data_IF_363335354993
#
_entry.id   IF_363335354993
#
_cell.length_a   1.000
_cell.length_b   1.000
_cell.length_c   1.000
_cell.angle_alpha   90.00
_cell.angle_beta   90.00
_cell.angle_gamma   90.00
#
_symmetry.space_group_name_H-M   'P 1'
#
loop_
_entity.id
_entity.type
_entity.pdbx_description
1 polymer ?
#
# COMPACT_ATOMS: atom_id res chain seq x y z
N UNK A 1 -20.25 57.96 11.79
CA UNK A 1 -21.71 57.71 11.93
C UNK A 1 -21.62 56.29 12.28
N UNK A 2 -21.24 55.36 13.06
CA UNK A 2 -22.08 54.90 14.17
C UNK A 2 -23.12 54.17 13.43
N UNK A 3 -23.31 52.95 14.07
CA UNK A 3 -22.72 52.00 14.78
C UNK A 3 -23.36 50.47 14.66
N UNK A 4 -22.59 49.64 14.61
CA UNK A 4 -22.45 48.71 16.20
C UNK A 4 -23.90 47.88 16.33
N UNK A 5 -24.08 46.79 16.28
CA UNK A 5 -24.68 45.95 17.62
C UNK A 5 -24.25 44.21 17.41
N UNK A 6 -22.87 43.84 17.85
CA UNK A 6 -22.91 42.49 18.21
C UNK A 6 -24.14 41.58 18.91
N UNK A 7 -24.60 40.68 18.92
CA UNK A 7 -24.46 39.30 19.81
C UNK A 7 -23.37 38.60 19.49
N UNK A 8 -22.89 38.38 20.57
CA UNK A 8 -21.87 36.88 20.62
C UNK A 8 -22.53 35.92 21.20
N UNK A 9 -21.67 34.78 20.71
CA UNK A 9 -21.26 33.61 21.74
C UNK A 9 -19.74 33.17 21.49
N UNK A 10 -18.70 33.73 22.40
CA UNK A 10 -17.26 32.99 22.69
C UNK A 10 -17.95 31.99 23.41
N UNK A 11 -16.91 30.63 23.35
CA UNK A 11 -15.63 30.20 23.31
C UNK A 11 -15.24 28.63 23.24
N UNK A 12 -14.28 27.97 23.20
CA UNK A 12 -13.19 27.14 23.62
C UNK A 12 -13.04 26.41 22.59
N UNK A 13 -12.01 25.82 22.00
CA UNK A 13 -11.09 25.34 21.75
C UNK A 13 -9.94 25.37 20.60
N UNK A 14 -8.91 25.52 21.38
CA UNK A 14 -7.53 26.30 20.85
C UNK A 14 -7.01 25.51 20.31
N UNK A 15 -6.26 25.23 19.32
CA UNK A 15 -6.04 24.32 18.32
C UNK A 15 -5.10 25.63 17.40
N UNK A 16 -3.59 26.04 18.25
CA UNK A 16 -2.60 26.95 17.32
C UNK A 16 -2.65 26.60 16.00
N UNK A 17 -2.88 27.35 15.16
CA UNK A 17 -2.84 27.57 13.87
C UNK A 17 -1.49 28.10 13.72
N UNK A 18 -0.08 27.75 13.12
CA UNK A 18 0.93 28.63 12.61
C UNK A 18 0.31 30.06 11.70
N UNK A 19 0.61 30.95 11.86
CA UNK A 19 0.42 32.52 11.31
C UNK A 19 0.76 32.48 9.74
N UNK A 20 0.22 32.72 9.11
CA UNK A 20 0.52 32.47 7.80
C UNK A 20 1.96 32.67 6.75
N UNK A 21 2.28 33.53 7.52
CA UNK A 21 4.13 34.20 7.24
C UNK A 21 4.86 33.20 7.83
N UNK A 22 4.71 32.20 8.42
CA UNK A 22 5.29 31.44 9.19
C UNK A 22 5.29 29.85 7.81
N UNK A 23 4.16 29.37 7.17
CA UNK A 23 3.90 28.71 6.30
C UNK A 23 4.66 29.48 5.06
N UNK A 24 4.46 30.67 4.43
CA UNK A 24 5.99 31.30 3.48
C UNK A 24 6.90 31.35 3.62
N UNK A 25 7.41 31.47 4.75
CA UNK A 25 9.08 31.01 5.40
C UNK A 25 9.33 29.95 5.36
N UNK A 26 8.41 28.58 5.59
CA UNK A 26 9.07 27.42 5.64
C UNK A 26 9.19 27.05 3.77
N UNK A 27 7.87 27.32 3.14
CA UNK A 27 8.27 26.91 1.51
C UNK A 27 9.24 27.61 1.47
N UNK A 28 10.06 28.66 1.87
CA UNK A 28 11.03 29.92 0.71
C UNK A 28 12.50 28.74 0.97
N UNK A 29 12.57 28.35 2.25
CA UNK A 29 13.55 27.66 3.06
C UNK A 29 14.09 26.53 2.01
N UNK A 30 13.07 25.66 1.93
CA UNK A 30 13.07 24.46 1.02
C UNK A 30 12.77 24.64 -0.18
N UNK A 31 12.88 25.54 -1.14
CA UNK A 31 13.36 26.26 -2.18
C UNK A 31 15.04 26.15 -2.43
N UNK A 32 15.52 26.73 -0.81
CA UNK A 32 17.17 27.46 -0.88
C UNK A 32 18.04 26.30 -0.87
N UNK A 33 17.87 25.04 -0.21
CA UNK A 33 18.75 23.79 -0.73
C UNK A 33 19.93 23.70 0.72
N UNK A 34 19.38 24.67 1.52
CA UNK A 34 19.85 24.24 3.12
C UNK A 34 19.67 23.38 3.46
N UNK A 35 20.79 22.80 4.73
CA UNK A 35 20.24 21.17 5.00
C UNK A 35 20.40 21.28 6.44
N UNK A 36 18.88 20.81 6.84
CA UNK A 36 18.60 20.59 8.38
C UNK A 36 19.61 19.69 8.85
N UNK A 37 20.09 20.63 10.28
CA UNK A 37 20.64 19.01 11.29
C UNK A 37 20.04 19.37 12.43
N UNK A 38 19.51 17.61 12.93
CA UNK A 38 19.08 17.68 14.24
C UNK A 38 19.31 18.41 15.66
N UNK A 39 18.98 18.87 16.09
CA UNK A 39 19.33 19.07 17.33
C UNK A 39 17.51 19.09 18.13
N UNK A 40 18.00 18.27 19.23
CA UNK A 40 16.57 18.38 20.65
C UNK A 40 15.44 17.47 20.15
N UNK A 41 15.65 15.93 20.34
CA UNK A 41 14.58 15.40 20.94
C UNK A 41 14.47 14.53 21.92
N UNK A 42 16.08 14.80 22.64
CA UNK A 42 16.08 14.45 24.38
C UNK A 42 15.15 15.89 25.16
N UNK A 43 14.21 16.44 25.34
CA UNK A 43 14.41 17.85 26.24
C UNK A 43 13.15 16.54 26.86
N UNK A 44 13.34 17.14 28.12
CA UNK A 44 11.89 16.55 29.17
C UNK A 44 10.62 16.48 28.50
N UNK A 45 9.92 17.84 28.33
CA UNK A 45 8.94 18.28 27.65
C UNK A 45 8.50 17.58 26.48
N UNK A 46 9.25 17.03 25.64
CA UNK A 46 8.81 15.92 24.42
C UNK A 46 8.55 14.89 24.73
N UNK A 47 9.49 14.09 25.81
CA UNK A 47 9.05 12.81 26.31
C UNK A 47 7.56 12.88 27.01
N UNK A 48 7.49 14.03 28.03
CA UNK A 48 6.56 14.08 28.61
C UNK A 48 5.55 14.13 27.73
N UNK A 49 5.33 14.92 26.61
CA UNK A 49 4.45 15.41 25.73
C UNK A 49 3.50 14.01 24.90
N UNK A 50 4.80 13.05 24.72
CA UNK A 50 4.41 11.87 23.89
C UNK A 50 4.00 10.80 25.11
N UNK A 51 4.24 10.65 26.62
CA UNK A 51 3.69 9.66 27.01
C UNK A 51 2.61 10.47 27.07
N UNK A 52 2.07 11.69 27.33
CA UNK A 52 0.75 11.99 27.89
C UNK A 52 -0.20 11.57 26.68
N UNK A 53 0.20 11.60 25.29
CA UNK A 53 -0.21 11.10 24.46
C UNK A 53 -0.38 9.98 24.01
N UNK A 54 0.13 8.88 24.36
CA UNK A 54 0.71 7.83 24.28
C UNK A 54 -0.91 7.06 25.53
N UNK A 55 -1.08 7.85 27.19
CA UNK A 55 -2.22 7.58 28.20
C UNK A 55 -2.96 7.66 27.49
N UNK A 56 -3.38 9.04 26.94
CA UNK A 56 -4.50 9.70 26.47
C UNK A 56 -5.47 8.44 25.00
N UNK A 57 -4.41 7.89 24.27
CA UNK A 57 -4.65 7.02 23.60
C UNK A 57 -5.02 5.76 23.94
N UNK A 58 -4.41 5.53 25.22
CA UNK A 58 -4.83 4.37 25.91
C UNK A 58 -6.51 3.78 26.25
N UNK A 59 -6.36 5.31 27.31
CA UNK A 59 -8.33 5.41 27.95
C UNK A 59 -9.02 5.23 26.47
N UNK A 60 -8.55 6.19 25.33
CA UNK A 60 -9.86 5.77 24.36
C UNK A 60 -10.12 4.96 23.80
N UNK A 61 -9.21 3.66 23.80
CA UNK A 61 -9.50 2.45 23.18
C UNK A 61 -10.16 1.69 24.39
N UNK A 62 -10.37 1.79 25.29
CA UNK A 62 -11.22 1.04 26.42
C UNK A 62 -12.30 1.37 26.01
N UNK A 63 -12.77 2.85 25.82
CA UNK A 63 -13.80 3.33 25.78
C UNK A 63 -14.85 2.91 24.70
N UNK A 64 -13.96 2.80 23.62
CA UNK A 64 -14.28 2.32 22.54
C UNK A 64 -14.67 0.97 22.06
N UNK A 65 -13.84 0.08 23.11
CA UNK A 65 -14.51 -1.42 23.15
C UNK A 65 -15.75 -1.68 23.51
N UNK A 66 -16.49 -0.70 24.46
CA UNK A 66 -18.08 -1.17 25.20
C UNK A 66 -19.57 -1.07 24.06
N UNK A 67 -18.90 -0.26 22.95
CA UNK A 67 -19.86 -0.24 22.12
C UNK A 67 -19.82 -0.07 20.62
N UNK A 68 -19.73 -1.76 20.70
CA UNK A 68 -20.08 -1.92 18.83
C UNK A 68 -20.40 -3.79 18.79
N UNK A 69 -22.19 -3.39 18.69
CA UNK A 69 -22.85 -4.53 18.69
C UNK A 69 -22.85 -4.95 17.41
N UNK A 70 -22.77 -6.30 16.29
CA UNK A 70 -22.38 -6.68 15.26
C UNK A 70 -23.61 -6.36 14.60
N UNK A 71 -23.34 -6.06 13.38
CA UNK A 71 -24.22 -5.76 11.68
C UNK A 71 -23.39 -6.23 10.98
N UNK A 72 -23.32 -7.47 10.55
CA UNK A 72 -22.52 -7.63 9.36
C UNK A 72 -23.66 -7.54 8.10
N UNK A 73 -23.27 -5.98 6.88
CA UNK A 73 -24.20 -5.79 5.84
C UNK A 73 -23.92 -7.00 5.00
N UNK A 74 -24.41 -8.11 4.34
CA UNK A 74 -24.40 -8.70 3.35
C UNK A 74 -25.30 -7.87 2.09
N UNK A 75 -23.95 -7.45 1.62
CA UNK A 75 -25.15 -7.16 -0.49
C UNK A 75 -23.74 -7.26 -1.57
N UNK A 76 -23.88 -8.40 -2.44
CA UNK A 76 -24.39 -8.58 -3.97
C UNK A 76 -23.78 -9.81 -4.27
N UNK A 77 -24.68 -10.32 -5.05
CA UNK A 77 -24.74 -11.00 -6.35
C UNK A 77 -23.83 -11.46 -6.79
N UNK A 78 -22.99 -11.68 -7.30
CA UNK A 78 -21.58 -12.04 -8.38
C UNK A 78 -22.24 -11.91 -9.65
N UNK A 79 -21.98 -11.67 -10.35
CA UNK A 79 -22.33 -11.62 -12.10
C UNK A 79 -21.24 -12.70 -12.75
N UNK A 80 -21.72 -13.60 -13.49
CA UNK A 80 -20.86 -14.70 -14.04
C UNK A 80 -19.42 -14.61 -14.14
N UNK A 81 -18.95 -15.15 -12.95
CA UNK A 81 -17.35 -14.84 -12.98
C UNK A 81 -16.81 -15.38 -14.20
N UNK A 82 -16.05 -14.95 -15.18
CA UNK A 82 -15.01 -16.13 -15.93
C UNK A 82 -14.44 -16.64 -15.17
N UNK A 83 -13.89 -17.99 -15.66
CA UNK A 83 -13.76 -18.96 -14.98
C UNK A 83 -11.55 -18.81 -15.12
N UNK A 84 -11.23 -18.58 -13.74
CA UNK A 84 -10.19 -17.98 -13.76
C UNK A 84 -9.01 -19.25 -13.96
N UNK A 85 -9.30 -19.85 -15.76
CA UNK A 85 -8.32 -20.92 -15.55
C UNK A 85 -7.52 -21.01 -16.88
N UNK A 86 -6.32 -21.24 -16.96
CA UNK A 86 -5.12 -21.27 -18.31
C UNK A 86 -5.52 -22.48 -19.21
N UNK A 87 -5.35 -22.20 -20.54
CA UNK A 87 -4.74 -23.53 -21.61
C UNK A 87 -3.72 -24.08 -20.93
N UNK A 88 -4.06 -25.26 -21.00
CA UNK A 88 -2.67 -26.26 -20.48
C UNK A 88 -1.58 -25.65 -21.08
N UNK A 89 -1.30 -25.07 -22.43
CA UNK A 89 -0.09 -24.34 -23.01
C UNK A 89 0.27 -22.89 -22.32
N UNK A 90 -0.89 -22.27 -22.16
CA UNK A 90 -0.44 -21.17 -20.97
C UNK A 90 -0.49 -21.29 -19.91
N UNK A 91 -1.00 -22.59 -18.94
CA UNK A 91 -0.52 -22.94 -17.81
C UNK A 91 1.30 -23.66 -17.61
N UNK A 92 1.99 -24.17 -18.79
CA UNK A 92 2.65 -24.35 -18.89
C UNK A 92 3.65 -22.98 -19.27
N UNK A 93 3.57 -22.57 -20.13
CA UNK A 93 4.26 -21.24 -20.03
C UNK A 93 4.58 -20.36 -19.29
N UNK A 94 3.44 -20.20 -18.07
CA UNK A 94 3.39 -19.85 -17.13
C UNK A 94 4.44 -20.59 -16.21
N UNK A 95 4.48 -21.66 -15.75
CA UNK A 95 5.01 -22.61 -15.18
C UNK A 95 6.37 -22.36 -15.46
N UNK A 96 7.03 -22.10 -16.87
CA UNK A 96 8.67 -22.47 -17.28
C UNK A 96 8.70 -20.98 -17.20
N UNK A 97 8.13 -19.96 -17.46
CA UNK A 97 8.71 -18.79 -17.18
C UNK A 97 8.87 -18.30 -15.65
N UNK A 98 7.79 -18.61 -14.68
CA UNK A 98 8.33 -18.46 -13.10
C UNK A 98 9.46 -19.46 -12.74
N UNK A 99 9.49 -20.36 -13.41
CA UNK A 99 10.64 -21.43 -13.22
C UNK A 99 12.18 -20.58 -13.34
N UNK A 100 12.25 -20.30 -14.90
CA UNK A 100 13.47 -19.28 -14.90
C UNK A 100 13.80 -18.05 -14.17
N UNK A 101 12.74 -17.70 -13.63
CA UNK A 101 12.71 -16.38 -12.86
C UNK A 101 13.74 -16.92 -11.76
N UNK A 102 12.49 -18.24 -10.55
CA UNK A 102 12.88 -18.31 -9.56
C UNK A 102 14.65 -19.18 -9.77
N UNK A 103 14.70 -19.64 -10.13
CA UNK A 103 15.99 -20.23 -10.66
C UNK A 103 17.41 -19.30 -10.62
N UNK A 104 16.60 -17.99 -11.45
CA UNK A 104 17.76 -16.65 -11.21
C UNK A 104 17.69 -15.64 -10.30
N UNK A 105 16.93 -16.28 -9.06
CA UNK A 105 16.55 -15.24 -7.90
C UNK A 105 16.94 -16.12 -6.97
N UNK A 106 17.66 -16.77 -6.60
CA UNK A 106 17.83 -17.93 -5.11
C UNK A 106 17.87 -17.07 -4.29
N UNK A 107 18.34 -16.33 -3.99
CA UNK A 107 18.34 -14.76 -2.68
C UNK A 107 16.94 -14.79 -2.36
N UNK A 108 15.43 -14.91 -3.05
CA UNK A 108 14.62 -14.84 -2.30
C UNK A 108 13.64 -15.57 -1.82
N UNK A 109 14.32 -16.79 -2.24
CA UNK A 109 13.66 -18.23 -1.38
C UNK A 109 14.69 -19.48 -1.45
N UNK A 110 15.87 -18.86 -0.35
CA UNK A 110 16.44 -20.09 -0.21
C UNK A 110 15.85 -20.83 0.67
N UNK A 111 16.08 -22.37 0.64
CA UNK A 111 15.90 -23.74 0.78
C UNK A 111 14.57 -24.28 0.39
N UNK A 112 13.97 -23.26 -0.62
CA UNK A 112 12.80 -23.45 -1.30
C UNK A 112 13.18 -24.53 -2.90
N UNK A 113 12.52 -25.97 -3.04
CA UNK A 113 12.52 -26.47 -4.00
C UNK A 113 11.45 -25.76 -4.78
N UNK A 114 11.98 -25.52 -6.32
CA UNK A 114 10.79 -25.27 -7.25
C UNK A 114 9.67 -26.40 -8.00
N UNK A 115 9.82 -27.48 -7.28
CA UNK A 115 9.37 -28.79 -7.94
C UNK A 115 8.08 -28.93 -6.43
N UNK A 116 8.60 -28.18 -5.28
CA UNK A 116 7.19 -28.18 -4.29
C UNK A 116 6.41 -26.91 -4.73
N UNK A 117 7.09 -25.95 -5.60
CA UNK A 117 6.16 -24.66 -5.75
C UNK A 117 5.06 -25.27 -6.89
N UNK A 118 5.89 -25.71 -8.07
CA UNK A 118 5.41 -26.52 -8.78
C UNK A 118 4.16 -27.16 -9.15
N UNK A 119 4.25 -28.10 -7.95
CA UNK A 119 2.99 -28.99 -7.71
C UNK A 119 1.80 -28.31 -7.36
N UNK A 120 2.33 -27.47 -5.88
CA UNK A 120 1.21 -26.55 -5.63
C UNK A 120 0.94 -25.96 -6.47
N UNK A 121 1.08 -25.01 -7.48
CA UNK A 121 0.33 -24.44 -8.68
C UNK A 121 -0.17 -25.00 -9.60
N UNK A 122 0.34 -26.72 -9.80
CA UNK A 122 -0.75 -27.49 -11.13
C UNK A 122 -2.14 -27.62 -10.39
N UNK A 123 -1.71 -27.69 -8.78
CA UNK A 123 -2.98 -27.78 -8.18
C UNK A 123 -3.96 -26.94 -8.00
N UNK A 124 -3.56 -25.85 -8.13
CA UNK A 124 -4.57 -24.88 -7.93
C UNK A 124 -4.27 -23.37 -9.37
N UNK A 125 -5.61 -24.23 -10.12
CA UNK A 125 -5.67 -23.37 -11.74
C UNK A 125 -5.54 -21.70 -11.42
N UNK A 126 -6.77 -21.37 -10.63
CA UNK A 126 -6.63 -20.06 -10.13
C UNK A 126 -5.73 -18.89 -9.46
N UNK A 127 -4.70 -19.99 -8.94
CA UNK A 127 -3.56 -18.94 -8.75
C UNK A 127 -2.50 -19.36 -9.83
N UNK A 128 -2.66 -19.89 -10.58
CA UNK A 128 -2.01 -20.38 -12.08
C UNK A 128 -1.68 -19.18 -12.80
N UNK A 129 -3.34 -18.92 -12.89
CA UNK A 129 -4.36 -17.80 -13.42
C UNK A 129 -3.85 -16.55 -12.98
N UNK A 130 -3.65 -16.32 -11.64
CA UNK A 130 -3.63 -14.87 -11.20
C UNK A 130 -1.60 -14.38 -11.32
N UNK A 131 -1.16 -15.33 -11.24
CA UNK A 131 0.52 -15.56 -11.81
C UNK A 131 1.01 -15.00 -13.25
N UNK A 132 -0.06 -15.66 -13.96
CA UNK A 132 0.06 -15.05 -15.40
C UNK A 132 -0.80 -14.07 -15.81
N UNK A 133 -1.73 -13.50 -15.36
CA UNK A 133 -2.09 -12.11 -14.97
C UNK A 133 -1.17 -11.20 -14.85
N UNK A 134 -0.18 -11.39 -13.70
CA UNK A 134 0.87 -10.63 -13.18
C UNK A 134 2.28 -10.23 -14.25
N UNK A 135 2.51 -11.82 -14.49
CA UNK A 135 3.14 -11.76 -15.98
C UNK A 135 2.68 -10.80 -16.92
N UNK A 136 1.49 -11.03 -17.76
CA UNK A 136 1.27 -9.92 -18.63
C UNK A 136 1.18 -8.35 -18.47
N UNK A 137 1.00 -8.23 -17.01
CA UNK A 137 0.94 -6.32 -16.60
C UNK A 137 2.36 -5.95 -15.99
N UNK A 138 3.43 -7.12 -16.14
CA UNK A 138 4.68 -6.55 -16.25
C UNK A 138 5.50 -6.79 -14.55
N UNK A 139 4.78 -7.41 -13.85
CA UNK A 139 5.04 -7.21 -12.21
C UNK A 139 6.02 -8.25 -11.77
N UNK A 140 6.52 -9.28 -12.85
CA UNK A 140 7.38 -9.86 -12.32
C UNK A 140 7.22 -11.13 -11.49
N UNK A 141 6.43 -11.96 -11.29
CA UNK A 141 6.26 -12.32 -10.08
C UNK A 141 7.25 -13.98 -9.96
N UNK A 142 7.31 -13.66 -8.37
CA UNK A 142 8.56 -14.50 -7.99
C UNK A 142 8.00 -14.78 -6.48
N UNK A 143 8.27 -15.87 -5.66
CA UNK A 143 8.37 -16.41 -4.63
C UNK A 143 9.14 -15.63 -3.61
N UNK A 144 8.82 -14.92 -2.66
CA UNK A 144 9.58 -14.24 -2.03
C UNK A 144 9.19 -14.27 -0.51
N UNK A 145 8.15 -15.08 0.10
CA UNK A 145 8.30 -15.53 1.04
C UNK A 145 7.68 -16.74 1.28
N UNK A 146 7.75 -17.81 2.62
CA UNK A 146 7.58 -19.18 2.47
C UNK A 146 7.53 -19.11 4.30
N UNK A 147 6.22 -20.07 4.49
CA UNK A 147 5.99 -20.76 5.64
C UNK A 147 6.29 -22.33 5.96
N UNK A 148 5.30 -23.25 7.07
CA UNK A 148 5.00 -24.12 6.73
C UNK A 148 3.39 -24.19 6.18
N UNK A 149 2.62 -23.32 6.19
CA UNK A 149 1.80 -24.15 5.24
C UNK A 149 1.56 -23.06 4.26
N UNK A 150 2.62 -22.49 3.53
CA UNK A 150 2.80 -22.09 2.08
C UNK A 150 3.85 -21.10 1.45
N UNK A 151 3.50 -20.25 0.80
CA UNK A 151 4.53 -19.28 0.08
C UNK A 151 3.32 -18.16 -0.64
N UNK A 152 3.92 -16.96 -0.16
CA UNK A 152 3.68 -16.00 -1.26
C UNK A 152 4.72 -15.85 -2.73
N UNK A 153 3.93 -15.64 -3.72
CA UNK A 153 4.11 -14.55 -5.03
C UNK A 153 3.67 -13.32 -5.35
N UNK A 154 5.03 -12.40 -5.42
CA UNK A 154 4.64 -10.99 -5.15
C UNK A 154 5.47 -10.45 -6.31
N UNK A 155 4.88 -9.39 -6.21
CA UNK A 155 5.32 -8.14 -7.27
C UNK A 155 7.26 -8.07 -7.18
N UNK A 156 8.29 -8.94 -7.82
CA UNK A 156 9.40 -8.89 -8.17
C UNK A 156 10.23 -7.92 -8.78
N UNK A 157 9.08 -6.97 -9.67
CA UNK A 157 10.08 -6.37 -10.04
C UNK A 157 10.40 -5.07 -9.63
N UNK A 158 11.99 -4.79 -10.22
CA UNK A 158 12.95 -3.89 -9.25
C UNK A 158 12.29 -2.80 -8.90
N UNK A 159 11.22 -1.96 -9.96
CA UNK A 159 10.21 -1.10 -9.76
C UNK A 159 9.18 -1.54 -10.18
N UNK A 160 7.58 -0.82 -9.48
CA UNK A 160 6.50 -1.29 -9.93
C UNK A 160 6.07 -1.01 -11.28
N UNK A 161 5.36 -1.71 -11.97
CA UNK A 161 5.38 -1.75 -13.24
C UNK A 161 5.04 -0.30 -13.59
N UNK A 162 5.08 -0.13 -14.71
CA UNK A 162 4.32 1.13 -15.67
C UNK A 162 3.14 1.24 -15.99
N UNK A 163 2.99 0.05 -16.67
CA UNK A 163 1.20 -0.50 -17.17
C UNK A 163 0.54 -0.20 -15.85
N UNK A 164 0.92 0.06 -14.84
CA UNK A 164 -0.06 0.07 -13.54
C UNK A 164 0.45 1.29 -12.57
N UNK A 165 1.32 2.35 -13.38
CA UNK A 165 1.25 3.54 -12.69
C UNK A 165 0.60 4.93 -13.22
N UNK A 166 0.59 5.80 -12.12
CA UNK A 166 -0.41 7.09 -12.59
C UNK A 166 -1.94 6.34 -11.84
N UNK A 167 -1.94 5.75 -10.57
CA UNK A 167 -3.17 5.24 -10.09
C UNK A 167 -3.20 5.63 -8.45
N UNK A 168 -4.75 5.94 -8.34
CA UNK A 168 -5.22 6.19 -6.94
C UNK A 168 -5.04 4.90 -6.21
N UNK A 169 -5.16 4.81 -5.19
CA UNK A 169 -5.39 3.91 -4.09
C UNK A 169 -6.84 2.80 -4.29
N UNK A 170 -8.06 3.21 -4.51
CA UNK A 170 -9.30 2.48 -4.37
C UNK A 170 -10.44 2.65 -4.94
N UNK A 171 -11.51 2.52 -4.91
CA UNK A 171 -12.65 2.73 -5.83
C UNK A 171 -13.13 4.11 -5.41
N UNK A 172 -13.40 4.18 -4.15
CA UNK A 172 -13.43 5.74 -3.50
C UNK A 172 -12.95 6.71 -3.92
N UNK A 173 -11.39 6.70 -3.83
CA UNK A 173 -10.41 7.33 -4.53
C UNK A 173 -10.45 8.15 -5.64
N UNK A 174 -10.74 6.76 -6.91
CA UNK A 174 -10.83 7.16 -8.41
C UNK A 174 -12.06 7.88 -8.47
N UNK A 175 -13.45 8.04 -7.78
CA UNK A 175 -14.40 8.40 -7.79
C UNK A 175 -14.52 10.23 -7.46
N UNK A 176 -13.91 10.00 -6.29
CA UNK A 176 -13.57 11.71 -5.75
C UNK A 176 -12.77 12.58 -7.01
N UNK A 177 -11.27 11.41 -7.43
CA UNK A 177 -10.51 12.43 -8.60
C UNK A 177 -11.22 12.36 -9.58
N UNK A 178 -12.38 11.63 -10.36
CA UNK A 178 -12.87 11.67 -11.89
C UNK A 178 -14.25 13.09 -11.22
N UNK A 179 -14.43 13.17 -10.21
CA UNK A 179 -15.22 14.17 -9.70
C UNK A 179 -14.89 16.13 -9.38
N UNK A 180 -13.36 15.51 -9.23
CA UNK A 180 -13.08 16.89 -8.36
C UNK A 180 -11.46 17.54 -9.93
N UNK A 181 -11.22 16.45 -10.60
CA UNK A 181 -10.33 16.40 -11.44
C UNK A 181 -10.55 16.30 -13.01
N UNK A 182 -11.55 16.47 -13.41
CA UNK A 182 -12.05 15.79 -14.33
C UNK A 182 -11.65 15.68 -15.53
N UNK A 183 -10.20 16.94 -15.82
CA UNK A 183 -9.49 17.35 -16.93
C UNK A 183 -8.54 16.21 -17.07
N UNK A 184 -7.87 16.07 -15.72
CA UNK A 184 -6.48 15.22 -15.29
C UNK A 184 -6.94 13.45 -15.81
N UNK A 185 -5.85 12.94 -16.09
CA UNK A 185 -6.03 11.59 -16.16
C UNK A 185 -5.26 10.32 -15.03
N UNK A 186 -5.80 9.40 -14.98
CA UNK A 186 -5.22 8.34 -13.98
C UNK A 186 -5.78 6.78 -14.62
N UNK A 187 -4.95 5.86 -14.29
CA UNK A 187 -5.09 4.41 -14.88
C UNK A 187 -6.28 3.75 -14.20
N UNK A 188 -6.84 4.22 -13.16
CA UNK A 188 -7.66 3.57 -12.33
C UNK A 188 -7.04 3.62 -10.99
N UNK A 189 -7.87 2.12 -10.21
CA UNK A 189 -7.71 2.51 -8.88
C UNK A 189 -6.67 0.92 -8.77
N UNK A 190 -5.70 1.36 -7.65
CA UNK A 190 -4.54 -0.05 -7.17
C UNK A 190 -5.11 -1.34 -6.55
N UNK A 191 -6.70 -1.26 -5.98
CA UNK A 191 -7.33 -2.08 -5.52
C UNK A 191 -7.97 -2.94 -6.36
N UNK A 192 -8.84 -1.95 -7.36
CA UNK A 192 -9.30 -2.88 -8.58
C UNK A 192 -8.61 -3.67 -9.56
N UNK A 193 -7.24 -2.82 -9.81
CA UNK A 193 -6.45 -3.86 -10.77
C UNK A 193 -5.87 -4.73 -10.14
N UNK A 194 -5.76 -4.59 -8.90
CA UNK A 194 -5.29 -6.27 -8.21
C UNK A 194 -6.10 -7.16 -8.23
N UNK A 195 -7.54 -7.02 -7.48
CA UNK A 195 -8.42 -7.67 -7.31
C UNK A 195 -8.94 -8.41 -9.03
N UNK A 196 -8.29 -7.89 -10.35
CA UNK A 196 -9.04 -8.32 -11.10
C UNK A 196 -7.70 -8.98 -11.44
N UNK A 197 -6.64 -9.35 -11.12
CA UNK A 197 -5.99 -10.30 -10.98
C UNK A 197 -5.50 -11.38 -9.96
N UNK A 198 -6.67 -11.21 -9.34
CA UNK A 198 -7.01 -12.19 -8.40
C UNK A 198 -5.74 -11.82 -7.44
N UNK A 199 -5.14 -11.10 -7.06
CA UNK A 199 -4.28 -10.65 -5.59
C UNK A 199 -4.82 -9.73 -5.23
N UNK A 200 -4.10 -9.75 -3.54
CA UNK A 200 -3.76 -8.21 -2.83
C UNK A 200 -3.22 -7.41 -3.03
N UNK A 201 -3.56 -6.34 -2.76
CA UNK A 201 -1.88 -5.58 -2.38
C UNK A 201 -1.03 -5.80 -1.54
N UNK A 202 0.26 -5.90 -1.27
CA UNK A 202 0.89 -6.49 -0.24
C UNK A 202 0.78 -5.80 0.64
N UNK A 203 1.29 -6.89 2.23
CA UNK A 203 1.00 -6.03 3.71
C UNK A 203 2.33 -5.33 3.53
N UNK A 204 2.18 -4.24 4.49
CA UNK A 204 3.52 -3.06 4.51
C UNK A 204 5.06 -3.97 4.89
N UNK A 205 4.44 -5.10 5.90
CA UNK A 205 5.35 -5.77 7.10
C UNK A 205 6.12 -6.70 6.04
N UNK A 206 5.10 -7.34 5.52
CA UNK A 206 5.91 -8.14 3.91
C UNK A 206 6.60 -7.33 2.80
N UNK A 207 6.12 -6.17 2.64
CA UNK A 207 7.00 -5.30 2.13
C UNK A 207 8.66 -4.65 2.59
N UNK A 208 8.50 -4.11 3.95
CA UNK A 208 9.62 -4.02 4.39
C UNK A 208 9.92 -4.63 4.84
N UNK A 209 9.81 -5.67 5.81
CA UNK A 209 10.85 -6.59 6.52
C UNK A 209 10.94 -8.40 5.61
N UNK A 210 10.59 -8.48 4.60
CA UNK A 210 10.63 -9.41 3.68
C UNK A 210 11.06 -8.85 2.23
N UNK A 211 10.69 -8.35 1.49
CA UNK A 211 10.85 -8.20 -0.01
C UNK A 211 12.10 -7.68 0.20
N UNK A 212 12.09 -5.87 0.86
CA UNK A 212 13.07 -5.25 0.62
C UNK A 212 14.47 -5.44 1.57
N UNK A 213 14.01 -6.83 2.30
CA UNK A 213 15.75 -7.33 2.73
C UNK A 213 16.33 -7.83 2.16
N UNK A 214 15.62 -8.74 0.71
CA UNK A 214 16.28 -9.68 -0.20
C UNK A 214 16.14 -9.35 -1.42
N UNK A 215 16.22 -7.67 -1.70
CA UNK A 215 16.85 -6.90 -2.83
C UNK A 215 16.11 -5.37 -2.62
N UNK A 216 16.93 -5.06 -3.67
CA UNK A 216 16.62 -3.07 -4.07
C UNK A 216 15.24 -3.41 -4.61
N UNK A 217 14.36 -2.41 -4.13
CA UNK A 217 12.79 -2.35 -4.81
C UNK A 217 12.87 -1.26 -4.70
N UNK A 218 11.92 -0.54 -5.65
CA UNK A 218 10.89 0.54 -5.40
C UNK A 218 12.51 1.53 -5.09
N UNK A 219 13.56 1.82 -6.26
CA UNK A 219 14.45 3.07 -6.22
C UNK A 219 13.80 4.42 -6.64
N UNK A 220 13.07 4.40 -7.71
CA UNK A 220 12.69 5.45 -8.39
C UNK A 220 10.93 5.53 -8.26
N UNK A 221 10.00 4.48 -8.08
CA UNK A 221 8.89 4.69 -7.85
C UNK A 221 8.13 4.26 -6.57
N UNK A 222 7.06 4.87 -6.22
CA UNK A 222 6.64 4.87 -4.94
C UNK A 222 5.23 3.51 -5.23
N UNK A 223 4.97 2.91 -4.73
CA UNK A 223 3.91 1.74 -4.61
C UNK A 223 2.70 1.55 -3.30
N UNK A 224 1.97 1.90 -3.83
CA UNK A 224 0.68 1.32 -2.67
C UNK A 224 0.61 0.10 -2.29
N UNK A 225 0.62 -0.13 -1.06
CA UNK A 225 0.61 -1.13 -0.25
C UNK A 225 -0.95 -1.37 0.42
N UNK A 226 -1.10 -2.60 1.43
CA UNK A 226 -2.40 -3.03 1.68
C UNK A 226 -2.53 -1.46 3.12
N UNK A 227 -3.68 -1.10 2.72
CA UNK A 227 -3.85 -0.15 3.64
C UNK A 227 -5.40 -0.96 5.01
N UNK A 228 -5.02 -0.58 5.88
CA UNK A 228 -6.74 -0.82 6.68
C UNK A 228 -7.15 0.29 7.15
N UNK A 229 -8.62 -0.32 7.27
CA UNK A 229 -9.76 0.72 7.57
C UNK A 229 -9.39 1.66 8.61
N UNK A 230 -9.03 1.96 9.31
CA UNK A 230 -8.01 2.80 10.65
C UNK A 230 -7.89 3.98 9.68
N UNK A 231 -6.54 3.51 9.07
CA UNK A 231 -5.38 4.54 8.14
C UNK A 231 -6.64 5.17 7.02
N UNK A 232 -7.70 4.25 6.12
CA UNK A 232 -8.23 4.94 5.11
C UNK A 232 -9.37 5.67 5.80
N UNK A 233 -9.59 5.65 6.60
CA UNK A 233 -10.59 6.54 7.37
C UNK A 233 -10.72 8.11 7.36
N UNK A 234 -9.04 8.20 7.04
CA UNK A 234 -8.84 9.84 6.86
C UNK A 234 -8.37 10.47 5.95
N UNK A 235 -8.72 9.98 4.90
CA UNK A 235 -8.14 9.80 3.28
C UNK A 235 -7.18 9.47 2.71
N UNK A 236 -6.12 8.87 3.62
CA UNK A 236 -5.14 8.13 3.33
C UNK A 236 -4.96 7.23 3.09
N UNK A 237 -3.82 6.53 2.44
CA UNK A 237 -3.25 5.13 1.81
C UNK A 237 -2.40 5.06 2.59
N UNK A 238 -1.40 3.64 2.46
CA UNK A 238 -0.32 3.78 2.40
C UNK A 238 0.83 3.14 1.63
N UNK A 239 2.10 3.69 1.07
CA UNK A 239 2.85 3.90 0.02
C UNK A 239 3.80 3.31 1.08
N UNK A 240 4.69 2.62 -0.36
CA UNK A 240 6.46 2.14 0.12
C UNK A 240 7.38 2.66 -0.73
N UNK A 241 8.27 3.59 -0.43
CA UNK A 241 9.99 2.97 -1.59
C UNK A 241 11.19 2.85 -1.08
N UNK A 242 11.84 2.93 -1.00
CA UNK A 242 13.46 2.87 -0.78
C UNK A 242 14.16 4.05 -1.33
N UNK A 243 14.95 5.09 -0.75
CA UNK A 243 16.05 6.27 -1.01
C UNK A 243 16.81 6.60 0.07
N UNK A 244 18.16 6.74 -0.26
CA UNK A 244 19.15 6.96 0.66
C UNK A 244 19.07 6.06 1.87
N UNK A 245 19.35 4.72 1.29
CA UNK A 245 19.61 3.28 1.35
C UNK A 245 18.44 2.54 2.88
N UNK A 246 17.69 3.84 2.80
CA UNK A 246 15.84 2.99 3.97
C UNK A 246 14.90 2.75 3.08
N UNK A 247 14.58 2.34 3.66
CA UNK A 247 13.16 1.07 3.35
C UNK A 247 12.17 2.32 4.19
N UNK A 248 10.73 3.09 3.22
CA UNK A 248 10.46 4.15 3.78
C UNK A 248 8.29 3.79 3.63
N UNK A 249 7.71 3.10 4.88
CA UNK A 249 6.20 3.28 4.46
C UNK A 249 5.59 4.41 4.99
N UNK A 250 5.01 5.01 4.47
CA UNK A 250 4.10 6.56 4.64
C UNK A 250 2.67 6.70 4.41
N UNK A 251 2.28 7.10 4.89
CA UNK A 251 0.83 7.49 4.07
C UNK A 251 1.05 8.66 3.57
N UNK A 252 0.06 8.61 2.62
CA UNK A 252 -0.33 9.91 1.38
C UNK A 252 -1.38 9.39 0.72
N UNK A 253 -2.20 10.90 0.58
CA UNK A 253 -3.08 10.94 0.03
C UNK A 253 -3.74 9.83 -0.88
N UNK A 254 -4.97 9.13 -1.07
CA UNK A 254 -5.25 8.43 -1.72
C UNK A 254 -5.65 8.38 -2.44
N UNK A 255 -6.05 9.60 -3.20
CA UNK A 255 -7.26 10.08 -4.64
C UNK A 255 -6.10 10.71 -5.24
N UNK A 256 -4.29 10.87 -5.03
CA UNK A 256 -3.90 11.36 -5.60
C UNK A 256 -2.50 10.57 -6.53
N UNK A 257 -2.98 10.89 -7.76
CA UNK A 257 -2.09 9.53 -8.73
C UNK A 257 -0.39 10.45 -8.67
N UNK A 258 0.32 9.61 -9.17
CA UNK A 258 1.71 10.27 -9.09
C UNK A 258 2.13 9.40 -11.10
N UNK A 259 2.68 9.45 -11.45
CA UNK A 259 3.36 8.83 -12.68
C UNK A 259 4.51 8.14 -12.45
N UNK A 260 5.29 8.04 -10.97
CA UNK A 260 5.68 7.23 -10.77
C UNK A 260 4.93 6.08 -9.37
N UNK A 261 3.89 6.34 -9.36
CA UNK A 261 3.34 5.68 -8.83
C UNK A 261 2.56 4.24 -8.95
N UNK A 262 2.33 3.14 -8.85
CA UNK A 262 1.69 2.05 -8.95
C UNK A 262 1.60 1.36 -7.60
N UNK A 263 1.48 -0.08 -7.58
CA UNK A 263 1.52 -0.87 -6.48
C UNK A 263 2.22 -1.95 -6.64
N UNK A 264 2.58 -2.68 -5.06
CA UNK A 264 2.92 -4.19 -5.44
C UNK A 264 1.65 -4.93 -5.00
N UNK A 265 1.73 -6.38 -5.78
CA UNK A 265 1.23 -7.15 -5.11
C UNK A 265 1.28 -8.23 -4.60
N UNK A 266 0.64 -9.59 -4.27
CA UNK A 266 0.86 -10.27 -3.19
C UNK A 266 0.18 -11.30 -3.60
N UNK A 267 0.42 -12.83 -3.61
CA UNK A 267 -0.65 -14.05 -3.63
C UNK A 267 -0.21 -14.98 -3.21
N UNK A 268 -1.37 -15.50 -2.27
CA UNK A 268 -0.85 -16.33 -1.07
C UNK A 268 -0.98 -17.96 -1.43
N UNK A 269 -0.40 -18.91 -1.31
CA UNK A 269 -0.44 -20.10 -1.95
C UNK A 269 0.12 -21.08 -0.90
N UNK A 270 -1.20 -22.33 -0.89
CA UNK A 270 -1.10 -22.87 0.45
C UNK A 270 0.22 -24.29 -0.19
N UNK A 271 0.71 -24.92 0.65
CA UNK A 271 1.60 -26.37 0.00
C UNK A 271 0.35 -27.03 -0.01
N UNK A 272 0.80 -27.99 -1.03
CA UNK A 272 0.03 -29.08 -1.35
C UNK A 272 0.63 -30.49 -0.89
N UNK A 273 0.09 -31.22 0.22
CA UNK A 273 0.26 -32.51 0.96
C UNK A 273 0.71 -33.27 -0.53
#
# INVERSE_FOLDING_TARGET
MSNNQERRYTDQGEGQNLPKDVVGAVERKLREGDSFSPRNTDTPEFVSAVESASKTFQLRTQEATETAGADTVRTAKPSEAKKRELSPEQSKATLQTLRVRFQNNPHLHKGVKFEDVKKSLEANPEALWSIAQMEAKGHKPDVYNTDDKGFDVGTCSKESPESARNCVYDKEAADWFRKNRPNETFNGSAVEMAQEMGIDLMDPTLYKEVLQKKGKFDLQTWSWLLTHSNIRSTDNALSGARYGGGVYVAQSIATYPYDTRAFRGSLRVSWKA
#
